data_IF_253242618123
#
_entry.id   IF_253242618123
#
_cell.length_a   1.000
_cell.length_b   1.000
_cell.length_c   1.000
_cell.angle_alpha   90.00
_cell.angle_beta   90.00
_cell.angle_gamma   90.00
#
_symmetry.space_group_name_H-M   'P 1'
#
loop_
_entity.id
_entity.type
_entity.pdbx_description
1 polymer ?
#
# COMPACT_ATOMS: atom_id res chain seq x y z
N UNK A 1 -13.90 14.60 1.76
CA UNK A 1 -14.89 14.65 1.10
C UNK A 1 -14.46 14.61 -0.29
N UNK A 2 -15.28 13.82 -1.62
CA UNK A 2 -14.85 13.58 -2.49
C UNK A 2 -14.72 12.19 -3.47
N UNK A 3 -15.93 11.70 -3.44
CA UNK A 3 -15.56 10.33 -4.39
C UNK A 3 -17.63 10.01 -4.95
N UNK A 4 -18.37 10.96 -4.99
CA UNK A 4 -19.21 11.14 -5.61
C UNK A 4 -19.38 10.52 -6.69
N UNK A 5 -19.21 8.94 -6.97
CA UNK A 5 -19.60 8.51 -8.24
C UNK A 5 -18.54 7.54 -9.30
N UNK A 6 -17.18 7.41 -8.19
CA UNK A 6 -16.00 7.13 -8.59
C UNK A 6 -16.36 5.67 -8.10
N UNK A 7 -15.92 4.28 -8.62
CA UNK A 7 -15.62 3.17 -8.15
C UNK A 7 -16.62 2.57 -7.22
N UNK A 8 -18.16 2.87 -7.51
CA UNK A 8 -19.43 1.98 -6.55
C UNK A 8 -19.73 1.21 -6.90
N UNK A 9 -19.01 0.58 -7.96
CA UNK A 9 -19.34 -0.88 -8.39
C UNK A 9 -18.48 -2.01 -7.72
N UNK A 10 -18.75 -2.65 -6.84
CA UNK A 10 -17.98 -3.68 -6.48
C UNK A 10 -17.39 -3.44 -4.84
N UNK A 11 -15.96 -4.25 -4.42
CA UNK A 11 -15.51 -4.00 -3.56
C UNK A 11 -14.51 -3.26 -3.41
N UNK A 12 -14.12 -1.98 -4.01
CA UNK A 12 -12.81 -1.64 -4.49
C UNK A 12 -12.95 -0.16 -3.33
N UNK A 13 -14.29 0.26 -2.88
CA UNK A 13 -14.54 1.23 -2.11
C UNK A 13 -15.64 1.31 -1.04
N UNK A 14 -15.64 0.78 -0.14
CA UNK A 14 -16.52 0.78 0.82
C UNK A 14 -16.46 1.48 2.26
N UNK A 15 -17.53 2.01 2.74
CA UNK A 15 -17.49 2.51 4.15
C UNK A 15 -17.03 1.19 5.16
N UNK A 16 -16.96 0.20 5.08
CA UNK A 16 -16.48 -0.61 5.74
C UNK A 16 -15.48 -1.91 5.21
N UNK A 17 -14.53 -2.19 5.67
CA UNK A 17 -13.21 -3.50 4.90
C UNK A 17 -13.00 -3.80 5.98
N UNK A 18 -12.26 -4.79 5.54
CA UNK A 18 -11.18 -6.05 6.14
C UNK A 18 -9.65 -5.43 6.21
N UNK A 19 -8.62 -5.06 7.34
CA UNK A 19 -7.60 -5.05 6.54
C UNK A 19 -6.77 -5.87 8.00
N UNK A 20 -5.68 -6.51 7.45
CA UNK A 20 -4.49 -7.03 8.67
C UNK A 20 -3.65 -5.65 8.22
N UNK A 21 -3.22 -5.41 9.27
CA UNK A 21 -2.10 -4.22 9.40
C UNK A 21 -1.02 -4.71 10.09
N UNK A 22 0.09 -4.58 9.46
CA UNK A 22 1.51 -4.82 10.25
C UNK A 22 1.84 -3.45 10.85
N UNK A 23 2.43 -3.24 11.95
CA UNK A 23 3.07 -1.87 12.47
C UNK A 23 4.37 -2.53 13.31
N UNK A 24 5.35 -1.85 12.95
CA UNK A 24 7.18 -2.35 13.22
C UNK A 24 7.58 -0.64 14.51
N UNK A 25 8.08 -0.69 15.46
CA UNK A 25 8.24 -0.08 16.66
C UNK A 25 9.40 -0.19 16.37
N UNK A 26 10.54 0.99 15.67
CA UNK A 26 11.92 0.75 15.59
C UNK A 26 12.97 1.94 16.13
N UNK A 27 14.50 1.60 16.69
CA UNK A 27 14.92 3.43 16.66
C UNK A 27 15.33 3.53 15.57
N UNK A 28 14.97 5.34 15.48
CA UNK A 28 15.62 5.91 13.74
C UNK A 28 16.42 5.18 13.09
N UNK A 29 17.43 4.99 13.96
CA UNK A 29 18.79 4.25 12.54
C UNK A 29 18.19 3.48 12.52
N UNK A 30 17.29 2.46 12.66
CA UNK A 30 17.10 1.54 11.76
C UNK A 30 15.51 1.23 11.07
N UNK A 31 14.97 2.23 10.86
CA UNK A 31 13.60 2.66 10.52
C UNK A 31 13.78 2.70 8.70
N UNK A 32 14.59 2.94 7.87
CA UNK A 32 14.55 2.55 6.88
C UNK A 32 14.73 0.66 6.29
N UNK A 33 15.60 0.51 7.19
CA UNK A 33 15.92 -1.03 7.16
C UNK A 33 14.37 -1.79 7.84
N UNK A 34 14.02 -1.61 8.03
CA UNK A 34 12.57 -1.49 8.91
C UNK A 34 11.56 -1.56 7.50
N UNK A 35 11.50 -0.59 7.08
CA UNK A 35 10.56 -0.49 5.88
C UNK A 35 11.18 -1.43 4.77
N UNK A 36 12.68 -1.43 4.33
CA UNK A 36 12.54 -2.72 3.38
C UNK A 36 12.18 -3.80 3.91
N UNK A 37 12.78 -4.37 4.92
CA UNK A 37 12.01 -5.65 5.38
C UNK A 37 10.15 -5.53 4.94
N UNK A 38 9.82 -4.81 5.70
CA UNK A 38 8.45 -5.02 5.45
C UNK A 38 7.50 -4.85 4.39
N UNK A 39 8.31 -4.19 2.96
CA UNK A 39 8.25 -4.37 1.52
C UNK A 39 8.72 -5.66 0.97
N UNK A 40 9.19 -6.32 1.69
CA UNK A 40 9.62 -7.94 1.24
C UNK A 40 8.94 -8.53 2.17
N UNK A 41 8.20 -8.36 2.97
CA UNK A 41 7.01 -9.15 3.52
C UNK A 41 5.97 -9.33 3.17
N UNK A 42 5.17 -8.03 2.47
CA UNK A 42 4.24 -7.58 1.55
C UNK A 42 4.46 -8.32 0.37
N UNK A 43 5.59 -8.07 -0.03
CA UNK A 43 6.03 -8.75 -1.44
C UNK A 43 5.87 -9.95 -1.51
N UNK A 44 6.17 -10.81 -0.72
CA UNK A 44 6.19 -12.40 -0.35
C UNK A 44 4.87 -12.93 -0.41
N UNK A 45 4.08 -11.62 0.49
CA UNK A 45 2.87 -12.36 0.21
C UNK A 45 1.61 -12.19 -0.88
N UNK A 46 1.95 -11.28 -1.53
CA UNK A 46 1.64 -11.20 -2.74
C UNK A 46 1.74 -12.15 -4.10
N UNK A 47 3.19 -12.43 -3.75
CA UNK A 47 3.93 -13.49 -5.11
C UNK A 47 3.52 -14.57 -4.06
N UNK A 48 2.92 -15.16 -2.86
CA UNK A 48 2.29 -15.99 -2.42
C UNK A 48 1.01 -16.40 -3.16
N UNK A 49 -0.09 -15.20 -3.42
CA UNK A 49 -1.02 -15.52 -4.30
C UNK A 49 -1.42 -15.61 -5.57
N UNK A 50 0.02 -15.74 -6.11
CA UNK A 50 0.27 -16.11 -7.86
C UNK A 50 -0.67 -14.72 -8.31
N UNK A 51 -0.49 -13.56 -7.43
CA UNK A 51 -1.02 -12.41 -8.11
C UNK A 51 -0.16 -11.17 -9.36
N UNK A 52 -0.39 -11.00 -10.25
CA UNK A 52 0.61 -9.68 -11.01
C UNK A 52 0.10 -8.15 -10.60
N UNK A 53 0.99 -8.23 -9.95
CA UNK A 53 1.50 -6.69 -9.00
C UNK A 53 2.70 -5.85 -8.90
N UNK A 54 2.62 -4.79 -8.97
CA UNK A 54 3.75 -4.05 -8.94
C UNK A 54 4.35 -3.26 -7.93
N UNK A 55 5.15 -2.42 -7.46
CA UNK A 55 5.71 -1.33 -6.66
C UNK A 55 5.85 -0.25 -7.29
N UNK A 56 5.21 1.03 -6.20
CA UNK A 56 5.43 2.18 -6.64
C UNK A 56 6.30 2.89 -5.97
N UNK A 57 7.47 3.64 -5.85
CA UNK A 57 7.67 4.70 -4.63
C UNK A 57 6.37 5.93 -4.71
N UNK A 58 5.99 6.25 -3.71
CA UNK A 58 5.47 7.95 -4.50
C UNK A 58 5.64 8.65 -3.93
N UNK A 59 5.82 9.54 -4.91
CA UNK A 59 6.58 11.43 -5.15
C UNK A 59 5.74 12.19 -3.86
N UNK A 60 6.52 12.72 -3.59
CA UNK A 60 6.19 14.18 -2.43
C UNK A 60 4.83 14.20 -2.10
N UNK A 61 4.30 14.50 -3.62
CA UNK A 61 2.28 15.01 -3.67
C UNK A 61 1.43 14.29 -3.56
N UNK A 62 1.93 12.63 -3.47
CA UNK A 62 0.91 12.00 -3.33
C UNK A 62 1.11 11.20 -2.05
N UNK A 63 2.27 11.29 -0.90
CA UNK A 63 2.38 10.59 -0.06
C UNK A 63 1.29 11.87 1.32
N UNK A 64 1.29 10.85 2.21
CA UNK A 64 0.09 11.04 3.61
C UNK A 64 1.33 11.60 4.23
N UNK A 65 0.51 12.88 5.00
CA UNK A 65 0.75 14.40 5.70
C UNK A 65 2.10 14.03 6.73
N UNK A 66 2.10 12.54 7.62
CA UNK A 66 3.09 11.96 8.48
C UNK A 66 4.31 11.20 7.33
N UNK A 67 4.47 10.79 6.52
CA UNK A 67 5.08 9.18 5.43
C UNK A 67 6.34 10.43 5.18
N UNK A 68 7.31 9.96 5.07
CA UNK A 68 8.43 9.90 5.04
C UNK A 68 8.90 9.34 3.63
N UNK A 69 8.73 7.95 3.84
CA UNK A 69 8.69 7.31 2.36
C UNK A 69 7.60 6.51 2.33
N UNK A 70 7.28 6.13 1.72
CA UNK A 70 5.87 5.44 0.83
C UNK A 70 6.14 4.51 -0.32
N UNK A 71 5.89 3.19 -0.22
CA UNK A 71 5.90 2.11 -1.33
C UNK A 71 4.19 1.55 -1.23
N UNK A 72 3.28 1.46 -2.72
CA UNK A 72 2.29 1.38 -2.79
C UNK A 72 2.50 -0.13 -3.67
N UNK A 73 1.86 -1.03 -3.11
CA UNK A 73 1.40 -2.00 -3.91
C UNK A 73 0.16 -2.47 -4.94
N UNK A 74 0.36 -2.22 -6.16
CA UNK A 74 -0.85 -2.34 -6.98
C UNK A 74 -1.05 -4.07 -7.56
N UNK A 75 -1.94 -4.29 -7.77
CA UNK A 75 -2.34 -6.00 -8.34
C UNK A 75 -2.83 -5.16 -9.44
N UNK A 76 -2.80 -6.39 -10.80
CA UNK A 76 -3.71 -6.00 -11.71
C UNK A 76 -5.06 -6.48 -11.29
N UNK A 77 -6.29 -5.80 -11.79
CA UNK A 77 -7.51 -6.35 -11.94
C UNK A 77 -7.97 -6.92 -13.47
N UNK A 78 -7.50 -7.50 -14.17
CA UNK A 78 -8.35 -8.13 -15.35
C UNK A 78 -9.44 -7.87 -15.76
N UNK A 79 -10.44 -7.74 -15.06
CA UNK A 79 -11.92 -7.39 -15.08
C UNK A 79 -11.97 -6.00 -14.80
N UNK A 80 -11.36 -4.93 -14.20
CA UNK A 80 -11.51 -3.63 -14.85
C UNK A 80 -10.12 -3.36 -15.29
N UNK A 81 -9.64 -4.08 -16.20
CA UNK A 81 -8.56 -3.80 -16.99
C UNK A 81 -7.20 -2.52 -16.43
N UNK A 82 -6.82 -2.69 -15.12
CA UNK A 82 -6.35 -1.36 -14.84
C UNK A 82 -5.58 -2.14 -13.27
N UNK A 83 -4.47 -1.10 -12.85
CA UNK A 83 -3.62 -1.57 -11.67
C UNK A 83 -4.74 -1.03 -10.11
N UNK A 84 -4.87 -1.47 -8.97
CA UNK A 84 -5.65 -1.54 -8.18
C UNK A 84 -4.80 -1.30 -6.87
N UNK A 85 -4.33 -0.48 -5.91
CA UNK A 85 -3.68 -0.45 -4.92
C UNK A 85 -4.75 -1.24 -3.82
N UNK A 86 -3.75 -2.19 -3.71
CA UNK A 86 -3.73 -3.23 -2.27
C UNK A 86 -3.11 -2.90 -1.05
N UNK A 87 -2.54 -2.42 -0.98
CA UNK A 87 -1.19 -2.04 0.13
C UNK A 87 -0.76 -1.20 -0.27
N UNK A 88 -0.12 -0.56 1.52
CA UNK A 88 0.57 0.73 0.91
C UNK A 88 1.49 0.75 2.55
N UNK A 89 3.21 0.77 2.50
CA UNK A 89 4.13 0.46 2.95
C UNK A 89 4.76 1.85 3.31
N UNK A 90 4.92 2.96 4.76
CA UNK A 90 5.03 3.76 4.97
C UNK A 90 6.12 3.82 6.33
N UNK A 91 7.37 4.66 6.24
CA UNK A 91 7.98 5.26 7.13
C UNK A 91 7.75 6.27 7.29
N UNK A 92 7.45 6.62 8.92
CA UNK A 92 7.18 8.07 9.34
C UNK A 92 8.03 9.02 9.68
N UNK A 93 9.45 8.43 9.77
CA UNK A 93 10.61 9.20 10.62
C UNK A 93 10.01 10.33 11.81
N UNK A 94 10.73 9.68 12.87
CA UNK A 94 10.57 10.35 14.89
C UNK A 94 11.40 11.01 14.86
#
# INVERSE_FOLDING_TARGET
AGSYGKDVRGLNRLHQFEKVEIIQMVQPENSYAALDEMVAHVEALVTSLELPYRILRLCGGDMSFASALTYDFEVYSAAQERWLEVSSVSNFES
#
